data_IF_234090583296
#
_entry.id   IF_234090583296
#
_cell.length_a   1.000
_cell.length_b   1.000
_cell.length_c   1.000
_cell.angle_alpha   90.00
_cell.angle_beta   90.00
_cell.angle_gamma   90.00
#
_symmetry.space_group_name_H-M   'P 1'
#
loop_
_entity.id
_entity.type
_entity.pdbx_description
1 polymer ?
#
# COMPACT_ATOMS: atom_id res chain seq x y z
N UNK A 1 -7.93 -11.24 -10.12
CA UNK A 1 -8.49 -11.65 -8.35
C UNK A 1 -8.60 -10.44 -7.61
N UNK A 2 -9.51 -9.68 -7.19
CA UNK A 2 -9.23 -8.90 -6.60
C UNK A 2 -9.33 -9.06 -4.89
N UNK A 3 -8.68 -8.63 -3.70
CA UNK A 3 -8.69 -8.92 -2.32
C UNK A 3 -8.60 -7.20 -1.84
N UNK A 4 -9.71 -7.30 -1.34
CA UNK A 4 -10.02 -6.03 -0.19
C UNK A 4 -9.82 -5.95 1.14
N UNK A 5 -8.25 -5.10 1.61
CA UNK A 5 -8.45 -5.32 3.10
C UNK A 5 -8.91 -4.23 4.09
N UNK A 6 -9.60 -3.42 3.31
CA UNK A 6 -10.11 -2.52 4.42
C UNK A 6 -9.69 -1.37 5.11
N UNK A 7 -10.37 -0.81 5.14
CA UNK A 7 -9.70 0.91 6.12
C UNK A 7 -9.31 0.38 7.31
N UNK A 8 -7.96 0.93 7.50
CA UNK A 8 -7.42 0.86 9.20
C UNK A 8 -6.49 1.73 9.30
N UNK A 9 -6.61 2.28 10.50
CA UNK A 9 -5.53 3.50 11.15
C UNK A 9 -4.49 2.77 11.65
N UNK A 10 -3.31 3.34 11.65
CA UNK A 10 -2.42 3.10 12.68
C UNK A 10 -1.99 4.49 13.24
N UNK A 11 -1.79 4.04 14.55
CA UNK A 11 -0.73 5.32 15.59
C UNK A 11 0.60 5.27 15.28
N UNK A 12 1.33 5.89 14.86
CA UNK A 12 2.17 6.75 14.59
C UNK A 12 3.50 6.51 16.84
N UNK A 13 4.23 5.62 16.54
CA UNK A 13 5.48 5.62 17.93
C UNK A 13 6.10 6.42 17.37
N UNK A 14 6.56 6.23 16.71
CA UNK A 14 7.84 7.69 16.08
C UNK A 14 7.75 8.90 16.16
N UNK A 15 8.61 9.42 16.37
CA UNK A 15 8.94 10.96 16.40
C UNK A 15 9.38 11.71 15.19
N UNK A 16 9.20 11.15 13.94
CA UNK A 16 9.61 11.63 12.82
C UNK A 16 8.43 11.50 12.07
N UNK A 17 8.94 11.83 10.72
CA UNK A 17 7.55 11.82 9.61
C UNK A 17 7.58 10.30 9.13
N UNK A 18 8.16 9.39 9.23
CA UNK A 18 8.51 7.80 8.97
C UNK A 18 7.54 7.00 9.74
N UNK A 19 6.57 6.85 9.87
CA UNK A 19 5.35 6.25 11.21
C UNK A 19 5.99 5.04 11.11
N UNK A 20 6.28 4.58 12.50
CA UNK A 20 5.97 3.03 12.59
C UNK A 20 4.93 2.51 13.96
N UNK A 21 4.71 1.31 13.77
CA UNK A 21 4.84 0.47 13.43
C UNK A 21 3.75 0.51 11.67
N UNK A 22 4.28 -0.47 11.00
CA UNK A 22 4.26 -0.99 9.47
C UNK A 22 2.78 -1.53 10.02
N UNK A 23 1.69 -1.22 9.20
CA UNK A 23 0.75 -1.87 8.90
C UNK A 23 1.10 -3.22 8.22
N UNK A 24 0.61 -4.68 8.72
CA UNK A 24 0.79 -5.64 8.23
C UNK A 24 0.01 -6.66 8.09
N UNK A 25 -0.65 -7.59 7.37
CA UNK A 25 -1.52 -7.73 6.63
C UNK A 25 -1.27 -9.11 5.87
N UNK A 26 -1.48 -10.54 6.12
CA UNK A 26 -1.74 -11.47 5.62
C UNK A 26 -2.39 -11.70 4.24
N UNK A 27 -1.99 -11.59 3.05
CA UNK A 27 -2.59 -12.25 1.77
C UNK A 27 -2.23 -13.75 0.74
N UNK A 28 -3.80 -13.78 0.86
CA UNK A 28 -3.69 -15.14 -0.37
C UNK A 28 -3.75 -15.29 -1.55
N UNK A 29 -2.69 -15.39 -2.06
CA UNK A 29 -2.71 -15.69 -3.40
C UNK A 29 -2.97 -16.80 -3.78
N UNK A 30 -3.79 -16.72 -4.76
CA UNK A 30 -4.82 -18.28 -5.10
C UNK A 30 -4.00 -18.67 -6.25
N UNK A 31 -3.11 -17.77 -7.38
CA UNK A 31 -2.35 -18.42 -8.36
C UNK A 31 -1.11 -17.33 -8.43
N UNK A 32 -0.39 -17.85 -9.48
CA UNK A 32 0.58 -17.02 -9.85
C UNK A 32 0.40 -15.71 -10.71
N UNK A 33 0.84 -14.56 -10.75
CA UNK A 33 0.92 -13.51 -11.71
C UNK A 33 1.57 -12.15 -11.08
N UNK A 34 1.15 -10.84 -11.26
CA UNK A 34 1.63 -9.66 -10.92
C UNK A 34 0.57 -9.42 -9.98
N UNK A 35 1.41 -8.89 -8.92
CA UNK A 35 0.48 -7.88 -8.11
C UNK A 35 0.75 -6.76 -8.30
N UNK A 36 -0.91 -5.97 -7.83
CA UNK A 36 -0.92 -4.51 -7.88
C UNK A 36 -1.98 -3.73 -6.97
N UNK A 37 -1.43 -3.00 -6.36
CA UNK A 37 -1.62 -2.52 -5.42
C UNK A 37 -2.59 -1.24 -5.20
N UNK A 38 -4.01 -1.26 -4.92
CA UNK A 38 -4.46 0.47 -4.92
C UNK A 38 -4.66 0.68 -3.38
N UNK A 39 -3.98 2.01 -3.16
CA UNK A 39 -4.49 2.81 -1.87
C UNK A 39 -5.67 3.53 -2.20
N UNK A 40 -6.37 3.75 -1.07
CA UNK A 40 -7.26 4.45 -1.21
C UNK A 40 -6.83 5.20 0.19
N UNK A 41 -6.85 6.90 -0.19
CA UNK A 41 -6.96 7.79 0.85
C UNK A 41 -8.22 8.43 1.62
N UNK A 42 -7.88 8.20 2.89
CA UNK A 42 -9.44 8.02 3.80
C UNK A 42 -9.80 9.68 3.46
N UNK A 43 -11.29 10.01 3.30
CA UNK A 43 -11.84 11.53 3.34
C UNK A 43 -10.99 11.65 4.87
N UNK A 44 -10.92 13.32 4.89
CA UNK A 44 -10.53 14.54 5.67
C UNK A 44 -9.07 14.10 6.04
N UNK A 45 -8.06 13.63 4.78
CA UNK A 45 -6.50 13.91 4.89
C UNK A 45 -6.54 15.20 4.39
N UNK A 46 -5.31 16.17 5.80
CA UNK A 46 -5.04 17.27 5.35
C UNK A 46 -3.50 17.80 5.38
N UNK A 47 -2.45 16.32 4.37
CA UNK A 47 -1.14 16.62 4.31
C UNK A 47 -0.72 15.77 3.73
N UNK A 48 0.37 16.11 2.27
CA UNK A 48 0.47 15.12 1.59
C UNK A 48 1.02 13.72 2.84
N UNK A 49 1.25 12.40 1.72
CA UNK A 49 1.38 11.21 2.62
C UNK A 49 2.01 10.42 1.47
N UNK A 50 3.21 9.75 1.93
CA UNK A 50 3.77 8.64 0.88
C UNK A 50 3.37 6.95 1.53
N UNK A 51 3.04 6.31 0.26
CA UNK A 51 2.77 5.05 0.62
C UNK A 51 4.12 3.93 0.30
N UNK A 52 4.72 3.39 1.03
CA UNK A 52 5.56 2.48 0.99
C UNK A 52 4.78 1.01 1.10
N UNK A 53 5.02 0.12 -0.25
CA UNK A 53 4.77 -1.00 -0.06
C UNK A 53 5.79 -2.45 0.28
N UNK A 54 5.40 -2.83 0.43
CA UNK A 54 6.54 -3.99 0.96
C UNK A 54 5.41 -5.42 0.69
N UNK A 55 6.55 -6.36 0.20
CA UNK A 55 6.13 -7.80 0.12
C UNK A 55 6.61 -8.62 0.41
N UNK A 56 6.26 -9.41 1.75
CA UNK A 56 7.67 -10.08 1.99
C UNK A 56 8.81 -9.56 2.58
N UNK A 57 8.45 -8.77 3.72
CA UNK A 57 9.51 -7.56 4.34
C UNK A 57 10.34 -7.35 2.80
N UNK A 58 10.07 -7.32 1.81
CA UNK A 58 10.95 -6.33 0.46
C UNK A 58 9.89 -5.49 0.03
N UNK A 59 10.83 -3.62 -0.24
CA UNK A 59 10.14 -2.58 -0.43
C UNK A 59 9.92 -3.39 -1.93
N UNK A 60 8.71 -3.08 -2.21
CA UNK A 60 8.49 -2.90 -4.20
C UNK A 60 8.49 -1.57 -4.88
N UNK A 61 7.45 -0.86 -3.87
CA UNK A 61 7.66 0.71 -4.34
C UNK A 61 7.37 1.51 -3.58
N UNK A 62 6.75 2.86 -3.77
CA UNK A 62 6.15 3.96 -3.08
C UNK A 62 5.22 4.11 -4.17
N UNK A 63 3.93 5.35 -3.61
CA UNK A 63 3.45 6.29 -3.86
C UNK A 63 2.89 7.41 -3.16
N UNK A 64 3.13 8.63 -3.81
CA UNK A 64 2.63 10.04 -3.31
C UNK A 64 1.55 10.50 -3.55
N UNK A 65 0.26 10.57 -2.62
CA UNK A 65 -0.40 11.04 -2.38
C UNK A 65 -1.00 12.42 -2.20
N UNK A 66 -1.04 13.26 -2.92
CA UNK A 66 -1.16 15.07 -2.51
C UNK A 66 -2.61 15.44 -1.95
N UNK A 67 -2.42 16.31 -1.51
CA UNK A 67 -3.77 16.81 -0.75
C UNK A 67 -5.15 17.23 -1.58
N UNK A 68 -4.45 17.67 -2.50
CA UNK A 68 -5.13 18.40 -4.00
C UNK A 68 -5.71 17.87 -5.24
N UNK A 69 -5.21 16.27 -4.98
CA UNK A 69 -5.37 15.54 -6.25
C UNK A 69 -5.10 13.77 -5.42
N UNK A 70 -6.38 13.09 -4.67
CA UNK A 70 -6.11 12.20 -4.50
C UNK A 70 -6.55 10.94 -4.89
N UNK A 71 -6.48 11.25 -5.93
CA UNK A 71 -6.59 10.21 -6.98
C UNK A 71 -5.91 8.47 -6.58
N UNK A 72 -6.61 7.53 -6.21
CA UNK A 72 -6.39 6.14 -6.38
C UNK A 72 -5.23 5.64 -7.25
N UNK A 73 -3.98 5.22 -7.29
CA UNK A 73 -3.34 4.92 -7.88
C UNK A 73 -3.37 3.52 -7.92
N UNK A 74 -3.13 2.58 -9.23
CA UNK A 74 -2.51 1.47 -8.90
C UNK A 74 -1.19 0.83 -8.82
N UNK A 75 -0.61 0.38 -8.27
CA UNK A 75 1.45 0.58 -8.13
C UNK A 75 1.42 -1.36 -8.74
N UNK A 76 1.71 -1.06 -9.60
CA UNK A 76 2.59 -2.33 -9.51
C UNK A 76 4.21 -2.88 -8.49
N UNK A 77 3.45 -4.08 -8.13
CA UNK A 77 4.48 -5.01 -6.77
C UNK A 77 5.11 -6.05 -7.31
N UNK A 78 5.34 -6.07 -8.67
CA UNK A 78 5.73 -7.50 -9.31
C UNK A 78 5.35 -8.26 -9.55
N UNK A 79 5.60 -9.44 -10.17
CA UNK A 79 5.89 -10.68 -9.75
C UNK A 79 5.62 -10.92 -8.37
N UNK A 80 4.36 -12.12 -8.09
CA UNK A 80 3.91 -12.84 -6.91
C UNK A 80 3.83 -14.30 -7.13
N UNK A 81 3.91 -15.45 -6.11
CA UNK A 81 3.70 -16.47 -6.54
C UNK A 81 2.59 -17.15 -5.55
N UNK A 82 1.75 -18.12 -5.71
CA UNK A 82 0.59 -18.76 -5.04
C UNK A 82 1.12 -19.39 -3.62
N UNK A 83 0.50 -18.41 -2.88
CA UNK A 83 0.99 -19.18 -1.20
C UNK A 83 0.48 -17.79 -0.20
N UNK A 84 0.66 -17.90 0.75
CA UNK A 84 0.18 -16.98 2.26
C UNK A 84 1.62 -15.95 1.76
N UNK A 85 1.44 -14.71 2.15
CA UNK A 85 2.51 -13.45 1.56
C UNK A 85 2.25 -12.90 2.72
N UNK A 86 3.36 -11.61 3.20
CA UNK A 86 3.23 -10.57 3.84
C UNK A 86 2.69 -9.20 3.48
N UNK A 87 1.91 -8.86 3.15
CA UNK A 87 1.84 -7.24 2.47
C UNK A 87 1.96 -6.46 4.39
N UNK A 88 3.07 -5.66 3.62
CA UNK A 88 3.33 -4.37 4.53
C UNK A 88 3.07 -2.71 4.02
N UNK A 89 2.49 -1.85 4.90
CA UNK A 89 2.36 -0.32 4.36
C UNK A 89 2.68 0.16 5.60
N UNK A 90 4.28 1.25 4.87
CA UNK A 90 4.75 2.23 5.78
C UNK A 90 4.34 3.70 5.31
N UNK A 91 3.70 4.54 6.10
CA UNK A 91 3.48 5.85 5.95
C UNK A 91 4.75 6.67 5.74
N UNK A 92 5.43 7.93 5.25
CA UNK A 92 5.72 8.65 5.15
C UNK A 92 5.06 10.10 5.54
N UNK A 93 5.04 10.84 6.45
CA UNK A 93 3.96 12.38 6.11
C UNK A 93 5.12 13.35 5.85
N UNK A 94 4.47 13.87 4.61
CA UNK A 94 5.08 15.51 4.11
C UNK A 94 4.80 16.36 4.80
N UNK A 95 6.11 17.40 4.95
CA UNK A 95 5.88 18.53 6.08
C UNK A 95 4.44 19.58 4.97
N UNK A 96 3.73 20.16 5.49
CA UNK A 96 2.52 20.72 4.99
C UNK A 96 1.11 20.64 5.61
N UNK A 97 0.28 21.20 5.00
CA UNK A 97 -1.10 21.47 5.61
C UNK A 97 -0.67 21.26 7.03
N UNK A 98 -1.72 20.11 7.69
CA UNK A 98 -1.56 19.91 8.72
C UNK A 98 -0.70 19.17 9.65
N UNK A 99 0.46 18.86 8.57
CA UNK A 99 1.53 17.66 9.09
C UNK A 99 2.57 18.95 9.38
N UNK A 100 3.07 19.31 10.96
CA UNK A 100 4.24 20.19 11.40
C UNK A 100 5.50 19.77 11.38
N UNK A 101 5.40 18.52 11.04
CA UNK A 101 6.96 17.43 10.72
C UNK A 101 7.23 16.34 11.62
N UNK A 102 5.92 16.39 12.44
CA UNK A 102 5.62 14.51 12.39
C UNK A 102 4.20 14.13 12.34
N UNK A 103 4.41 12.34 11.79
CA UNK A 103 3.40 12.13 11.62
C UNK A 103 2.76 11.22 12.95
N UNK A 104 1.09 11.52 13.07
CA UNK A 104 1.04 10.78 14.05
C UNK A 104 0.12 10.07 14.30
N UNK A 105 -0.75 9.80 13.07
CA UNK A 105 -1.49 8.79 12.38
C UNK A 105 -1.48 9.00 11.12
N UNK A 106 -1.92 7.70 10.54
CA UNK A 106 -2.12 6.99 8.83
C UNK A 106 -3.39 6.10 8.95
N UNK A 107 -4.27 6.28 7.77
CA UNK A 107 -5.14 5.09 7.85
C UNK A 107 -5.27 5.34 5.78
N UNK A 108 -6.10 4.01 5.42
CA UNK A 108 -6.14 4.23 4.40
C UNK A 108 -7.01 2.44 3.80
N UNK A 109 -7.50 2.74 2.58
CA UNK A 109 -8.04 1.45 2.40
C UNK A 109 -6.71 0.98 1.56
N UNK A 110 -7.02 -0.54 1.05
CA UNK A 110 -5.77 -1.00 -0.05
C UNK A 110 -6.95 -2.23 -0.57
N UNK A 111 -6.87 -2.09 -2.10
CA UNK A 111 -7.54 -3.08 -2.74
C UNK A 111 -6.21 -3.68 -3.62
N UNK A 112 -6.43 -4.80 -3.50
CA UNK A 112 -5.12 -5.99 -4.53
C UNK A 112 -5.78 -6.42 -4.99
N UNK A 113 -5.11 -6.49 -7.01
CA UNK A 113 -5.30 -7.09 -7.84
C UNK A 113 -4.59 -7.68 -8.88
N UNK A 114 -4.63 -8.97 -8.69
CA UNK A 114 -3.74 -9.87 -8.85
C UNK A 114 -4.00 -10.36 -10.57
N UNK A 115 -3.35 -9.81 -11.54
CA UNK A 115 -3.23 -10.25 -13.07
C UNK A 115 -2.24 -11.72 -13.25
N UNK A 116 -3.36 -12.84 -13.30
CA UNK A 116 -2.26 -13.92 -13.31
C UNK A 116 -1.71 -14.46 -14.32
N UNK A 117 -0.30 -14.37 -14.54
CA UNK A 117 0.78 -15.01 -15.72
C UNK A 117 -0.27 -16.34 -16.03
N UNK A 118 -0.25 -15.84 -17.62
CA UNK A 118 -1.20 -16.62 -18.71
C UNK A 118 -0.64 -17.84 -18.90
N UNK A 119 -1.16 -19.31 -18.72
CA UNK A 119 -1.06 -20.22 -18.56
C UNK A 119 0.10 -20.95 -20.20
N UNK A 120 0.71 -21.45 -19.43
CA UNK A 120 1.77 -21.88 -20.45
C UNK A 120 1.48 -21.76 -21.97
N UNK A 121 -0.02 -23.11 -22.11
CA UNK A 121 -0.47 -23.06 -23.50
C UNK A 121 -1.48 -22.24 -24.15
N UNK A 122 -1.23 -21.19 -23.59
CA UNK A 122 -1.40 -19.80 -24.00
C UNK A 122 -0.52 -18.77 -24.48
N UNK A 123 0.66 -19.80 -24.98
CA UNK A 123 1.90 -19.16 -25.53
C UNK A 123 2.55 -20.01 -27.03
N UNK A 124 1.94 -19.30 -27.64
CA UNK A 124 2.12 -19.90 -28.97
C UNK A 124 2.58 -19.09 -30.26
#
# INVERSE_FOLDING_TARGET
>A
MLQELGNKGIECTSNDQLCKPRREEQIKVKEDGILYAEYIVPPGHCSTVIIYFYVDNKLKGREEYQIDNYKSVKKDLGFITKGTHTLALEAKGVTGGCNKGKLNSWGGEVNLHILPDPPIFCRS
#
